data_IF_307924860130
#
_entry.id   IF_307924860130
#
_cell.length_a   1.000
_cell.length_b   1.000
_cell.length_c   1.000
_cell.angle_alpha   90.00
_cell.angle_beta   90.00
_cell.angle_gamma   90.00
#
_symmetry.space_group_name_H-M   'P 1'
#
loop_
_entity.id
_entity.type
_entity.pdbx_description
1 polymer ?
#
# COMPACT_ATOMS: atom_id res chain seq x y z
N UNK A 1 11.82 -5.75 10.87
CA UNK A 1 10.29 -5.51 11.25
C UNK A 1 9.60 -4.22 9.82
N UNK A 2 8.37 -4.72 9.85
CA UNK A 2 7.44 -3.55 8.85
C UNK A 2 7.11 -2.82 9.89
N UNK A 3 7.33 -1.59 9.01
CA UNK A 3 7.47 0.28 9.75
C UNK A 3 5.30 -0.24 10.11
N UNK A 4 5.15 0.32 11.67
CA UNK A 4 3.92 0.53 11.82
C UNK A 4 2.84 1.26 10.96
N UNK A 5 3.71 2.48 10.26
CA UNK A 5 2.84 3.36 9.46
C UNK A 5 1.97 2.16 8.40
N UNK A 6 2.48 1.56 7.68
CA UNK A 6 2.12 0.59 6.89
C UNK A 6 1.19 -0.01 7.03
N UNK A 7 0.97 -0.44 7.99
CA UNK A 7 -0.39 -1.26 8.64
C UNK A 7 -1.95 0.08 8.41
N UNK A 8 -1.38 1.34 8.91
CA UNK A 8 -2.45 2.17 9.02
C UNK A 8 -2.73 2.69 7.69
N UNK A 9 -1.67 2.35 6.51
CA UNK A 9 -2.14 2.66 5.08
C UNK A 9 -2.67 1.97 4.57
N UNK A 10 -3.18 0.66 5.48
CA UNK A 10 -3.74 -0.26 4.78
C UNK A 10 -4.54 -1.31 6.20
N UNK A 11 -5.81 -0.65 6.82
CA UNK A 11 -6.60 -0.56 7.57
C UNK A 11 -7.33 -2.33 7.52
N UNK A 12 -7.07 -2.65 8.31
CA UNK A 12 -7.87 -4.58 8.49
C UNK A 12 -8.94 -4.72 9.57
N UNK A 13 -9.56 -3.58 9.71
CA UNK A 13 -10.26 -3.44 10.94
C UNK A 13 -11.55 -4.49 10.97
N UNK A 14 -12.33 -4.29 9.65
CA UNK A 14 -13.48 -5.40 9.26
C UNK A 14 -13.41 -6.36 7.83
N UNK A 15 -14.25 -6.98 7.58
CA UNK A 15 -14.54 -7.91 6.94
C UNK A 15 -14.23 -7.15 4.96
N UNK A 16 -14.74 -5.95 5.12
CA UNK A 16 -15.14 -5.30 3.35
C UNK A 16 -13.13 -5.01 3.69
N UNK A 17 -12.58 -4.23 4.28
CA UNK A 17 -11.22 -3.72 3.94
C UNK A 17 -10.48 -4.91 4.26
N UNK A 18 -10.63 -6.60 4.64
CA UNK A 18 -9.92 -7.22 4.03
C UNK A 18 -10.45 -7.95 3.02
N UNK A 19 -11.16 -7.71 2.80
CA UNK A 19 -12.42 -8.29 1.24
C UNK A 19 -11.40 -7.12 -0.23
N UNK A 20 -11.47 -6.09 0.22
CA UNK A 20 -10.51 -4.91 -0.67
C UNK A 20 -9.53 -5.24 -1.20
N UNK A 21 -8.41 -5.33 0.05
CA UNK A 21 -7.19 -6.31 -0.41
C UNK A 21 -6.84 -7.36 -1.37
N UNK A 22 -7.90 -8.32 -1.17
CA UNK A 22 -7.62 -9.36 -2.16
C UNK A 22 -8.49 -9.20 -3.47
N UNK A 23 -9.34 -8.46 -3.20
CA UNK A 23 -9.79 -7.96 -4.47
C UNK A 23 -8.61 -7.12 -5.25
N UNK A 24 -8.15 -6.04 -5.02
CA UNK A 24 -6.85 -5.81 -5.36
C UNK A 24 -5.66 -6.94 -5.96
N UNK A 25 -5.23 -7.64 -5.24
CA UNK A 25 -4.75 -8.77 -5.48
C UNK A 25 -5.62 -9.51 -6.89
N UNK A 26 -6.21 -10.14 -6.75
CA UNK A 26 -7.17 -10.82 -8.02
C UNK A 26 -7.05 -9.98 -9.38
N UNK A 27 -7.13 -8.95 -9.38
CA UNK A 27 -7.33 -7.46 -9.99
C UNK A 27 -6.49 -7.73 -10.98
N UNK A 28 -4.68 -8.06 -10.31
CA UNK A 28 -3.96 -8.24 -11.30
C UNK A 28 -3.52 -9.26 -12.10
N UNK A 29 -4.30 -10.38 -12.11
CA UNK A 29 -4.69 -11.33 -12.85
C UNK A 29 -6.34 -11.18 -13.35
N UNK A 30 -7.06 -11.25 -12.93
CA UNK A 30 -8.55 -11.42 -13.51
C UNK A 30 -8.73 -10.26 -13.76
N UNK A 31 -8.55 -8.59 -14.18
CA UNK A 31 -8.93 -8.01 -15.17
C UNK A 31 -8.42 -7.81 -15.87
N UNK A 32 -7.21 -8.46 -16.69
CA UNK A 32 -7.02 -9.26 -17.91
C UNK A 32 -7.49 -10.37 -18.55
N UNK A 33 -8.14 -10.95 -17.68
CA UNK A 33 -8.49 -12.55 -18.33
C UNK A 33 -10.11 -13.23 -17.55
N UNK A 34 -10.23 -12.49 -17.06
CA UNK A 34 -11.28 -12.80 -16.38
C UNK A 34 -13.03 -11.98 -16.76
N UNK A 35 -14.22 -12.32 -17.63
CA UNK A 35 -14.81 -11.80 -17.62
C UNK A 35 -16.24 -11.85 -16.31
N UNK A 36 -15.75 -12.47 -15.54
CA UNK A 36 -16.29 -12.79 -14.44
C UNK A 36 -15.78 -11.72 -13.06
N UNK A 37 -14.75 -10.84 -13.62
CA UNK A 37 -13.93 -9.76 -12.32
C UNK A 37 -15.02 -8.20 -12.69
N UNK A 38 -15.59 -8.52 -11.03
CA UNK A 38 -15.97 -6.95 -10.93
C UNK A 38 -15.75 -5.72 -9.67
N UNK A 39 -15.43 -4.41 -10.21
CA UNK A 39 -15.19 -4.00 -9.19
C UNK A 39 -16.16 -2.64 -9.50
N UNK A 40 -17.22 -2.26 -8.54
CA UNK A 40 -17.63 -0.69 -7.94
C UNK A 40 -16.88 0.26 -8.42
N UNK A 41 -17.23 1.10 -8.63
CA UNK A 41 -16.60 2.45 -8.79
C UNK A 41 -16.73 2.78 -7.02
N UNK A 42 -17.55 3.13 -6.31
CA UNK A 42 -17.26 2.98 -4.98
C UNK A 42 -15.78 2.33 -4.36
N UNK A 43 -15.36 0.81 -4.68
CA UNK A 43 -14.47 0.08 -4.35
C UNK A 43 -13.49 0.62 -5.07
N UNK A 44 -13.53 0.70 -6.35
CA UNK A 44 -12.23 1.14 -6.98
C UNK A 44 -11.76 2.68 -6.42
N UNK A 45 -12.15 3.75 -6.33
CA UNK A 45 -12.01 4.74 -5.23
C UNK A 45 -11.74 4.51 -4.30
N UNK A 46 -12.22 3.87 -3.17
CA UNK A 46 -11.58 3.51 -1.84
C UNK A 46 -10.14 2.75 -1.97
N UNK A 47 -9.84 1.43 -3.19
CA UNK A 47 -8.51 1.39 -3.22
C UNK A 47 -7.49 2.34 -3.94
N UNK A 48 -8.24 3.17 -4.63
CA UNK A 48 -7.09 4.45 -5.56
C UNK A 48 -6.40 5.00 -3.94
N UNK A 49 -7.58 5.13 -2.95
CA UNK A 49 -7.26 6.37 -2.18
C UNK A 49 -5.83 5.43 -1.12
N UNK A 50 -5.95 4.36 -0.60
CA UNK A 50 -5.54 3.46 0.09
C UNK A 50 -4.14 3.00 -0.90
N UNK A 51 -4.20 3.28 -1.92
CA UNK A 51 -2.59 2.80 -2.65
C UNK A 51 -2.24 4.21 -2.40
N UNK A 52 -2.75 5.01 -2.67
CA UNK A 52 -1.76 6.89 -2.42
C UNK A 52 -1.38 6.67 -0.94
N UNK A 53 -2.32 6.20 -0.07
CA UNK A 53 -2.12 6.55 1.14
C UNK A 53 -0.47 5.86 1.44
N UNK A 54 -0.79 4.49 0.89
CA UNK A 54 0.02 3.57 1.40
C UNK A 54 1.79 3.87 0.44
N UNK A 55 1.65 4.58 -0.60
CA UNK A 55 2.61 5.00 -1.61
C UNK A 55 3.29 6.56 -0.60
N UNK A 56 2.53 7.64 -0.05
CA UNK A 56 3.41 8.63 0.72
C UNK A 56 3.93 7.70 1.93
N UNK A 57 2.98 6.78 2.73
CA UNK A 57 4.13 6.67 4.04
C UNK A 57 5.01 5.50 3.27
N UNK A 58 5.29 4.92 2.15
CA UNK A 58 6.24 3.90 1.77
C UNK A 58 7.20 4.60 1.41
N UNK A 59 7.26 6.22 0.91
CA UNK A 59 7.98 7.35 0.23
C UNK A 59 8.16 7.97 1.61
N UNK A 60 7.79 8.15 2.59
CA UNK A 60 8.25 8.56 3.84
C UNK A 60 9.40 7.83 4.41
N UNK A 61 8.91 6.66 4.67
CA UNK A 61 9.71 5.82 5.20
C UNK A 61 11.21 5.17 4.20
N UNK A 62 11.31 5.56 3.04
CA UNK A 62 12.18 5.42 2.63
C UNK A 62 13.43 6.61 2.54
N UNK A 63 12.67 7.56 2.88
CA UNK A 63 13.06 9.14 2.47
C UNK A 63 13.91 9.01 3.95
N UNK A 64 13.53 8.98 5.04
CA UNK A 64 13.99 9.01 6.18
C UNK A 64 15.03 7.80 6.83
N UNK A 65 15.18 6.61 6.09
CA UNK A 65 16.14 5.77 6.13
C UNK A 65 17.42 6.19 5.47
N UNK A 66 16.84 6.50 3.92
CA UNK A 66 18.12 7.25 3.12
C UNK A 66 18.78 8.03 4.03
N UNK A 67 17.89 9.22 4.60
CA UNK A 67 18.59 10.53 5.18
C UNK A 67 19.81 10.06 6.32
N UNK A 68 18.94 8.77 6.90
CA UNK A 68 19.85 8.25 8.40
C UNK A 68 21.20 7.40 8.08
N UNK A 69 20.96 6.54 6.75
CA UNK A 69 22.10 6.33 6.44
C UNK A 69 23.34 6.97 5.80
N UNK A 70 22.80 8.07 5.24
CA UNK A 70 23.57 9.18 4.53
C UNK A 70 24.48 10.16 5.94
N UNK A 71 23.55 10.62 6.86
CA UNK A 71 24.47 10.68 8.05
C UNK A 71 25.48 9.51 8.86
N UNK A 72 24.81 8.50 9.22
CA UNK A 72 25.93 7.89 9.37
C UNK A 72 26.85 7.47 8.40
N UNK A 73 26.87 7.05 7.16
CA UNK A 73 28.19 7.36 6.63
C UNK A 73 28.89 8.63 6.37
N UNK A 74 28.77 9.97 6.53
CA UNK A 74 29.15 11.08 6.93
C UNK A 74 30.01 10.89 8.67
N UNK A 75 29.61 10.44 9.26
CA UNK A 75 30.26 10.34 10.74
C UNK A 75 31.05 9.40 10.79
N UNK A 76 31.15 8.45 10.02
CA UNK A 76 32.23 7.31 9.59
C UNK A 76 33.62 7.99 9.07
N UNK A 77 32.90 8.60 8.07
CA UNK A 77 34.74 9.39 7.12
C UNK A 77 34.81 10.40 7.95
#
# INVERSE_FOLDING_TARGET
RLDPRLVYAWPRENRWQRGMFEKLKEAYVKARYSKHYTVSEEELTWLGEQVEELGRVVQTVCSERITQLEGTAREAS
#
